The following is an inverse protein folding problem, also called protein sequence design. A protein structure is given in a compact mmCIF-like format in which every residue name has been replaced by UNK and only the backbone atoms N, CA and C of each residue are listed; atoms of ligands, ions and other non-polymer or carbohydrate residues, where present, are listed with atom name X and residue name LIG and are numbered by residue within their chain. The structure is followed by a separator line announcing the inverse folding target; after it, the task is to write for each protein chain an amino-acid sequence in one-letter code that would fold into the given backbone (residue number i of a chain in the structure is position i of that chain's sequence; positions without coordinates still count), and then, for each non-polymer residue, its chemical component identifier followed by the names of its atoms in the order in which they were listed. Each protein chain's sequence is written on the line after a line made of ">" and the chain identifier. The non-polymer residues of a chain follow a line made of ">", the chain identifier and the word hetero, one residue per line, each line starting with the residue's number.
data_IF_629229800964
#
_entry.id   IF_629229800964
#
_cell.length_a   1.000
_cell.length_b   1.000
_cell.length_c   1.000
_cell.angle_alpha   90.00
_cell.angle_beta   90.00
_cell.angle_gamma   90.00
#
_symmetry.space_group_name_H-M   'P 1'
#
loop_
_entity.id
_entity.type
_entity.pdbx_description
1 polymer ?
#
# COMPACT_ATOMS: atom_id res chain seq x y z
N UNK A 1 -12.88 39.22 -1.17
CA UNK A 1 -11.85 40.35 -0.61
C UNK A 1 -11.79 39.23 0.66
N UNK A 2 -11.17 38.35 0.62
CA UNK A 2 -10.73 37.33 1.94
C UNK A 2 -9.69 38.13 2.71
N UNK A 3 -10.28 38.60 4.37
CA UNK A 3 -9.45 39.03 5.42
C UNK A 3 -8.21 37.96 5.44
N UNK A 4 -7.12 37.72 5.09
CA UNK A 4 -6.39 37.14 6.06
C UNK A 4 -5.50 37.77 7.07
N UNK A 5 -5.85 36.82 8.04
CA UNK A 5 -5.94 37.24 9.85
C UNK A 5 -4.40 37.49 9.62
N UNK A 6 -3.63 38.29 9.40
CA UNK A 6 -2.10 38.19 9.89
C UNK A 6 -2.30 38.85 10.81
N UNK A 7 -1.85 37.69 12.01
CA UNK A 7 -1.38 37.30 13.10
C UNK A 7 -0.38 38.28 13.38
N UNK A 8 -0.14 39.55 13.53
CA UNK A 8 1.18 40.22 14.64
C UNK A 8 1.52 39.52 15.33
N UNK A 9 2.96 38.36 14.74
CA UNK A 9 3.43 37.39 15.87
C UNK A 9 4.34 38.38 16.26
N UNK A 10 4.09 38.96 17.96
CA UNK A 10 5.12 39.80 19.24
C UNK A 10 5.65 38.62 20.14
N UNK A 11 6.12 37.30 19.67
CA UNK A 11 6.44 36.03 20.30
C UNK A 11 8.11 36.22 20.46
N UNK A 12 8.60 35.53 22.05
CA UNK A 12 9.74 35.86 21.76
C UNK A 12 10.55 34.97 20.91
N UNK A 13 12.47 34.83 21.03
CA UNK A 13 12.49 33.51 20.15
C UNK A 13 12.64 32.15 20.38
N UNK A 14 12.48 31.58 21.21
CA UNK A 14 12.53 30.61 21.82
C UNK A 14 10.94 29.87 21.16
N UNK A 15 9.77 30.36 21.81
CA UNK A 15 8.69 30.12 21.62
C UNK A 15 8.29 30.22 19.67
N UNK A 16 9.21 31.31 18.85
CA UNK A 16 8.72 31.24 17.57
C UNK A 16 9.83 30.15 17.26
N UNK A 17 10.54 29.59 17.25
CA UNK A 17 11.59 28.63 16.78
C UNK A 17 10.54 27.51 17.11
N UNK A 18 10.14 27.21 18.78
CA UNK A 18 9.22 25.94 18.68
C UNK A 18 8.01 25.72 17.74
N UNK A 19 6.87 27.15 17.56
CA UNK A 19 5.84 27.39 16.74
C UNK A 19 6.55 26.92 15.29
N UNK A 20 7.80 27.07 14.91
CA UNK A 20 8.25 27.04 13.60
C UNK A 20 8.45 25.22 12.92
N UNK A 21 8.56 24.96 14.08
CA UNK A 21 8.75 23.29 14.31
C UNK A 21 7.51 22.69 13.99
N UNK A 22 7.37 22.07 12.87
CA UNK A 22 6.34 21.65 12.67
C UNK A 22 6.53 20.01 12.63
N UNK A 23 5.70 19.02 13.05
CA UNK A 23 5.24 17.79 12.68
C UNK A 23 3.90 17.12 12.00
N UNK A 24 4.59 16.67 10.61
CA UNK A 24 3.12 17.07 10.02
C UNK A 24 2.82 18.27 9.57
N UNK A 25 1.48 18.16 9.95
CA UNK A 25 0.75 19.68 9.50
C UNK A 25 0.38 20.75 11.26
N UNK A 26 0.67 19.86 12.07
CA UNK A 26 0.59 20.49 13.36
C UNK A 26 2.05 21.04 13.96
N UNK A 27 1.93 22.25 14.58
CA UNK A 27 2.92 22.83 14.82
C UNK A 27 3.43 22.48 15.98
N UNK A 28 4.40 22.19 16.66
CA UNK A 28 5.53 21.22 17.66
C UNK A 28 4.63 21.55 19.54
N UNK A 29 4.49 22.93 19.69
CA UNK A 29 3.57 23.05 20.97
C UNK A 29 1.84 22.19 21.01
N UNK A 30 1.30 22.26 20.25
CA UNK A 30 0.14 21.99 19.57
C UNK A 30 0.20 20.39 19.44
N UNK A 31 1.42 19.67 18.83
CA UNK A 31 1.23 18.22 18.55
C UNK A 31 1.52 17.81 20.06
N UNK A 32 2.64 18.44 20.81
CA UNK A 32 3.03 17.50 22.06
C UNK A 32 1.49 17.46 22.98
N UNK A 33 0.75 18.65 22.82
CA UNK A 33 -0.30 18.71 23.94
C UNK A 33 -1.47 17.97 23.21
N UNK A 34 -1.65 17.44 22.26
CA UNK A 34 -2.57 16.54 21.55
C UNK A 34 -1.67 15.26 21.82
N UNK A 35 -1.16 14.83 21.58
CA UNK A 35 0.14 13.91 22.41
C UNK A 35 -0.25 13.31 23.75
N UNK A 36 0.24 14.46 24.80
CA UNK A 36 -0.01 14.48 25.96
C UNK A 36 -1.55 13.98 26.52
N UNK A 37 -2.40 14.85 26.03
CA UNK A 37 -3.92 14.46 26.40
C UNK A 37 -4.67 12.66 26.11
N UNK A 38 -3.79 12.52 24.48
CA UNK A 38 -3.80 11.00 23.90
C UNK A 38 -3.62 9.97 24.99
N UNK A 39 -1.99 10.37 25.65
CA UNK A 39 -1.49 9.20 26.46
C UNK A 39 -1.94 9.22 27.80
N UNK A 40 -2.31 10.72 28.56
CA UNK A 40 -2.88 10.85 29.35
C UNK A 40 -4.43 10.09 29.62
N UNK A 41 -5.39 10.00 28.85
CA UNK A 41 -6.24 9.40 28.22
C UNK A 41 -6.25 7.88 28.67
N UNK A 42 -5.16 7.21 27.29
CA UNK A 42 -4.97 5.99 27.71
C UNK A 42 -4.90 5.41 28.94
N UNK A 43 -4.19 5.95 29.90
CA UNK A 43 -3.28 5.52 30.90
C UNK A 43 -4.25 5.83 31.85
N UNK A 44 -5.34 6.57 31.66
CA UNK A 44 -6.65 7.14 33.04
C UNK A 44 -7.42 6.02 32.59
N UNK A 45 -7.28 5.05 31.01
CA UNK A 45 -8.67 4.16 30.89
C UNK A 45 -9.82 4.77 30.52
N UNK A 46 -9.50 6.15 30.08
CA UNK A 46 -10.50 6.91 29.13
C UNK A 46 -10.05 7.39 28.09
N UNK A 47 -9.12 6.84 27.62
CA UNK A 47 -9.32 6.86 25.97
C UNK A 47 -10.48 6.34 24.85
N UNK A 48 -11.24 6.75 24.34
CA UNK A 48 -12.39 6.53 23.55
C UNK A 48 -12.05 5.30 22.67
N UNK A 49 -12.54 3.75 22.71
CA UNK A 49 -12.78 2.69 21.97
C UNK A 49 -13.09 2.81 20.74
N UNK A 50 -13.35 3.96 19.79
CA UNK A 50 -13.73 4.00 19.03
C UNK A 50 -13.04 4.96 17.75
N UNK A 51 -13.46 5.86 16.35
CA UNK A 51 -12.40 6.07 15.71
C UNK A 51 -11.79 7.67 15.79
N UNK A 52 -12.79 7.76 17.09
CA UNK A 52 -12.22 9.44 17.42
C UNK A 52 -10.99 8.67 18.15
N UNK A 53 -10.58 8.14 19.09
CA UNK A 53 -9.19 7.67 19.76
C UNK A 53 -8.19 6.62 19.33
N UNK A 54 -8.51 6.09 18.46
CA UNK A 54 -8.23 5.47 17.45
C UNK A 54 -7.31 6.57 16.41
N UNK A 55 -8.25 7.13 15.44
CA UNK A 55 -7.64 8.46 14.84
C UNK A 55 -6.70 9.36 15.46
N UNK A 56 -6.68 9.21 16.70
CA UNK A 56 -5.53 10.56 17.50
C UNK A 56 -4.13 9.42 17.42
N UNK A 57 -4.17 8.07 18.19
CA UNK A 57 -2.99 7.55 17.99
C UNK A 57 -2.27 7.41 16.19
N UNK A 58 -3.35 6.74 15.69
CA UNK A 58 -2.72 6.14 14.50
C UNK A 58 -2.08 7.72 13.52
N UNK A 59 -2.92 8.84 13.96
CA UNK A 59 -2.09 10.41 13.50
C UNK A 59 -0.95 10.66 13.85
N UNK A 60 -1.35 10.24 15.57
CA UNK A 60 0.09 11.25 16.36
C UNK A 60 1.55 10.64 16.41
N UNK A 61 1.53 9.03 15.87
CA UNK A 61 2.49 8.33 15.61
C UNK A 61 2.97 8.60 13.94
N UNK A 62 1.86 8.04 13.00
CA UNK A 62 2.27 8.35 11.49
C UNK A 62 2.65 10.04 11.37
N UNK A 63 2.46 10.68 12.01
CA UNK A 63 3.11 12.25 11.71
C UNK A 63 4.38 12.09 12.22
N UNK A 64 4.88 11.59 13.81
CA UNK A 64 6.34 11.42 14.24
C UNK A 64 7.00 10.56 13.11
N UNK A 65 6.51 9.55 13.25
CA UNK A 65 7.44 8.38 12.27
C UNK A 65 7.67 8.91 10.76
N UNK A 66 6.82 9.76 10.14
CA UNK A 66 6.78 10.10 8.75
C UNK A 66 7.85 11.25 8.89
N UNK A 67 7.35 12.17 9.57
CA UNK A 67 8.67 13.41 9.85
C UNK A 67 10.07 12.87 10.31
N UNK A 68 10.20 12.17 11.14
CA UNK A 68 11.21 11.19 11.46
C UNK A 68 12.05 10.86 9.97
N UNK A 69 11.21 10.02 9.67
CA UNK A 69 11.28 9.43 8.28
C UNK A 69 11.85 9.63 7.11
N UNK A 70 11.28 11.11 6.73
CA UNK A 70 11.50 12.27 5.68
C UNK A 70 12.88 12.73 6.10
N UNK A 71 13.33 12.80 6.95
CA UNK A 71 14.65 13.98 7.58
C UNK A 71 15.64 13.15 7.91
N UNK A 72 15.88 11.59 7.94
CA UNK A 72 16.93 11.00 8.16
C UNK A 72 17.64 10.81 6.81
N UNK A 73 18.74 11.34 6.70
CA UNK A 73 19.76 11.12 5.35
C UNK A 73 19.61 9.86 4.67
N UNK A 74 19.64 8.81 5.16
CA UNK A 74 19.97 7.27 4.57
C UNK A 74 18.62 6.86 3.90
N UNK A 75 17.60 7.10 5.10
CA UNK A 75 16.54 6.13 5.12
C UNK A 75 15.45 7.33 4.46
N UNK A 76 15.90 8.73 4.01
CA UNK A 76 14.71 9.07 3.22
C UNK A 76 15.27 8.78 1.65
N UNK A 77 15.54 8.16 1.26
CA UNK A 77 16.02 7.79 -0.48
C UNK A 77 15.72 5.91 -0.17
N UNK A 78 15.14 5.61 0.64
CA UNK A 78 14.52 3.93 0.55
C UNK A 78 13.00 4.14 1.33
N UNK A 79 12.42 5.24 0.82
CA UNK A 79 10.77 5.24 1.55
C UNK A 79 11.06 5.17 3.10
N UNK A 80 12.27 5.71 3.85
CA UNK A 80 12.03 5.88 5.46
C UNK A 80 10.90 6.21 6.13
N UNK A 81 10.20 7.26 5.15
CA UNK A 81 8.48 7.61 6.09
C UNK A 81 7.89 6.34 6.22
N UNK A 82 7.74 5.43 5.01
CA UNK A 82 6.43 4.72 4.95
C UNK A 82 7.30 3.29 6.05
N UNK A 83 8.50 3.43 5.52
CA UNK A 83 9.17 1.83 6.84
C UNK A 83 9.06 2.39 8.32
N UNK A 84 9.56 3.51 8.68
CA UNK A 84 9.29 3.72 10.09
C UNK A 84 7.65 3.65 10.90
N UNK A 85 6.51 3.98 9.54
CA UNK A 85 5.16 4.15 10.08
C UNK A 85 4.99 2.34 10.22
N UNK A 86 5.58 2.04 9.44
CA UNK A 86 5.34 0.33 9.69
C UNK A 86 5.57 -0.22 10.59
N UNK A 87 6.91 -0.58 10.30
CA UNK A 87 8.09 -1.52 11.60
C UNK A 87 8.28 -1.01 12.76
N UNK A 88 8.00 0.35 12.92
CA UNK A 88 8.29 1.06 14.61
C UNK A 88 7.32 0.45 15.27
N UNK A 89 5.97 0.93 14.98
CA UNK A 89 4.63 0.42 15.66
C UNK A 89 4.15 -1.48 15.92
N UNK A 90 4.81 -2.04 14.64
CA UNK A 90 5.50 -3.29 14.83
C UNK A 90 6.02 -3.80 15.65
N UNK A 91 7.23 -3.24 16.02
CA UNK A 91 8.40 -3.82 16.79
C UNK A 91 7.62 -2.98 18.36
N UNK A 92 7.03 -1.67 18.66
CA UNK A 92 6.26 -1.43 19.86
C UNK A 92 5.44 -2.20 20.36
N UNK A 93 4.46 -2.87 18.93
CA UNK A 93 3.28 -4.17 20.08
C UNK A 93 4.58 -5.14 20.01
N UNK A 94 5.27 -5.92 19.57
CA UNK A 94 6.39 -6.73 19.66
C UNK A 94 7.00 -6.94 21.49
N UNK A 95 7.12 -5.70 21.27
CA UNK A 95 7.59 -5.15 22.89
C UNK A 95 7.22 -5.04 23.58
N UNK A 96 5.47 -5.10 23.77
CA UNK A 96 4.40 -5.06 25.01
C UNK A 96 4.47 -3.19 25.08
N UNK A 97 5.26 -2.50 24.38
CA UNK A 97 5.47 -1.29 24.88
C UNK A 97 3.87 -0.21 24.41
N UNK A 98 3.42 -0.52 23.65
CA UNK A 98 1.97 0.49 23.69
C UNK A 98 0.82 -0.32 24.81
N UNK A 99 0.14 1.11 25.08
CA UNK A 99 -1.06 0.70 25.62
C UNK A 99 -2.27 0.05 25.65
N UNK A 100 -2.44 -1.08 25.95
CA UNK A 100 -3.59 -1.97 25.72
C UNK A 100 -4.54 -0.88 25.65
N UNK A 101 -5.09 -0.06 25.76
CA UNK A 101 -6.42 0.99 25.64
C UNK A 101 -5.88 1.31 24.31
N UNK A 102 -5.12 2.02 23.80
CA UNK A 102 -3.90 2.42 22.85
C UNK A 102 -4.53 1.04 21.55
N UNK A 103 -3.77 -0.20 22.19
CA UNK A 103 -4.03 -1.19 21.15
C UNK A 103 -5.36 -1.28 20.93
N UNK A 104 -6.86 -1.56 21.87
CA UNK A 104 -7.59 -1.53 21.30
C UNK A 104 -8.32 -0.33 20.67
N UNK A 105 -8.03 0.92 20.75
CA UNK A 105 -8.44 1.66 19.87
C UNK A 105 -8.23 1.81 18.40
N UNK A 106 -6.70 1.33 18.09
CA UNK A 106 -6.57 0.93 16.72
C UNK A 106 -7.19 -0.03 16.15
N UNK A 107 -7.66 -1.24 17.52
CA UNK A 107 -7.84 -2.43 16.53
C UNK A 107 -9.70 -2.15 16.39
N UNK A 108 -9.95 -1.45 16.96
CA UNK A 108 -11.67 -0.96 16.74
C UNK A 108 -11.68 0.16 15.19
N UNK A 109 -10.83 1.16 15.26
CA UNK A 109 -10.81 1.82 14.37
C UNK A 109 -10.29 1.01 12.71
N UNK A 110 -9.36 0.12 13.17
CA UNK A 110 -8.83 -0.44 11.56
C UNK A 110 -9.53 -1.63 11.22
N UNK A 111 -10.13 -2.49 11.93
CA UNK A 111 -10.43 -3.60 11.85
C UNK A 111 -12.46 -3.22 11.97
N UNK A 112 -12.68 -2.72 13.66
CA UNK A 112 -14.07 -2.84 13.04
C UNK A 112 -14.91 -1.73 12.37
N UNK A 113 -14.54 -0.37 12.74
CA UNK A 113 -14.59 0.65 11.73
C UNK A 113 -14.50 0.49 10.30
N UNK A 114 -13.48 -0.29 10.18
CA UNK A 114 -13.19 -1.10 8.42
C UNK A 114 -12.40 0.51 8.00
N UNK A 115 -11.64 1.85 8.01
CA UNK A 115 -11.06 2.46 8.32
C UNK A 115 -10.06 2.04 6.97
N UNK A 116 -9.26 1.05 6.92
CA UNK A 116 -8.21 0.82 6.07
C UNK A 116 -9.00 0.29 4.81
N UNK A 117 -10.21 0.24 4.90
CA UNK A 117 -11.10 -0.32 3.63
C UNK A 117 -11.57 1.12 3.16
N UNK A 118 -11.95 2.04 3.91
CA UNK A 118 -12.67 3.62 3.73
C UNK A 118 -11.40 4.07 2.79
N UNK A 119 -10.07 3.99 3.41
CA UNK A 119 -9.10 4.75 2.56
C UNK A 119 -8.85 3.87 1.67
N UNK A 120 -8.68 2.72 1.15
CA UNK A 120 -8.76 2.19 -0.04
C UNK A 120 -10.10 1.96 -1.19
N UNK A 121 -10.87 2.02 -0.54
CA UNK A 121 -11.92 2.56 -1.64
C UNK A 121 -11.68 3.95 -2.35
N UNK A 122 -11.52 4.71 -1.34
CA UNK A 122 -11.34 6.40 -1.46
C UNK A 122 -9.48 6.58 -2.99
N UNK A 123 -8.85 5.54 -2.23
CA UNK A 123 -7.46 5.73 -3.09
C UNK A 123 -7.75 5.34 -4.78
N UNK A 124 -8.82 3.85 -4.60
CA UNK A 124 -9.15 3.09 -5.48
C UNK A 124 -10.21 4.12 -6.64
N UNK A 125 -11.09 4.42 -5.97
CA UNK A 125 -12.02 5.24 -7.26
C UNK A 125 -11.78 6.75 -7.48
N UNK A 126 -10.78 7.41 -6.56
CA UNK A 126 -10.50 8.43 -6.93
C UNK A 126 -9.66 8.65 -8.09
N UNK A 127 -8.12 7.78 -7.92
CA UNK A 127 -6.94 7.62 -8.60
C UNK A 127 -7.75 7.14 -10.04
N UNK A 128 -8.73 6.14 -10.25
CA UNK A 128 -9.37 5.59 -11.44
C UNK A 128 -10.23 6.61 -12.15
N UNK A 129 -11.32 7.86 -11.35
CA UNK A 129 -11.54 8.74 -12.05
C UNK A 129 -10.76 9.81 -12.22
N UNK A 130 -9.96 10.09 -11.49
CA UNK A 130 -9.03 11.08 -11.74
C UNK A 130 -8.09 10.79 -12.49
N UNK A 131 -7.75 9.94 -13.60
CA UNK A 131 -6.97 9.90 -14.94
C UNK A 131 -7.83 9.84 -16.05
N UNK A 132 -7.06 9.96 -17.07
CA UNK A 132 -7.62 9.65 -18.25
C UNK A 132 -8.04 8.38 -18.89
N UNK A 133 -9.14 8.14 -19.34
CA UNK A 133 -9.71 6.80 -20.17
C UNK A 133 -8.77 5.79 -20.68
N UNK A 134 -7.71 6.90 -21.55
CA UNK A 134 -6.96 6.03 -22.54
C UNK A 134 -5.95 5.81 -21.61
N UNK A 135 -5.10 6.40 -20.61
CA UNK A 135 -4.23 6.10 -19.89
C UNK A 135 -4.51 4.90 -19.15
N UNK A 136 -5.75 4.62 -18.28
CA UNK A 136 -6.85 3.39 -17.96
C UNK A 136 -6.50 2.78 -18.28
N UNK A 137 -7.13 2.28 -19.50
CA UNK A 137 -7.73 1.26 -20.83
C UNK A 137 -6.32 0.74 -21.25
N UNK A 138 -5.06 1.58 -21.77
CA UNK A 138 -4.10 1.26 -22.09
C UNK A 138 -2.55 0.58 -21.14
N UNK A 139 -3.11 1.27 -19.96
CA UNK A 139 -2.31 0.69 -18.43
C UNK A 139 -2.36 -0.45 -18.15
N UNK A 140 -3.91 -1.03 -17.93
CA UNK A 140 -4.48 -2.38 -17.56
C UNK A 140 -3.76 -3.42 -18.78
N UNK A 141 -4.06 -3.01 -20.16
CA UNK A 141 -3.78 -3.93 -21.21
C UNK A 141 -2.24 -4.13 -21.10
N UNK A 142 -1.40 -2.97 -21.06
CA UNK A 142 0.16 -3.67 -20.87
C UNK A 142 0.43 -3.67 -19.44
N UNK A 143 0.37 -4.20 -18.54
CA UNK A 143 0.54 -4.18 -16.74
C UNK A 143 0.77 -5.69 -17.02
N UNK A 144 -0.20 -6.49 -18.13
CA UNK A 144 -0.09 -7.93 -18.02
C UNK A 144 0.90 -8.44 -18.28
N UNK A 145 1.94 -8.14 -19.25
CA UNK A 145 2.49 -8.86 -19.46
C UNK A 145 3.88 -8.29 -18.61
N UNK A 146 4.63 -7.43 -18.02
CA UNK A 146 5.05 -7.55 -17.34
C UNK A 146 4.99 -7.88 -16.19
N UNK A 147 3.58 -7.55 -15.22
CA UNK A 147 3.43 -8.80 -14.28
C UNK A 147 3.75 -10.51 -14.54
N UNK A 148 3.56 -11.11 -15.60
CA UNK A 148 3.28 -12.64 -15.86
C UNK A 148 5.23 -12.88 -16.11
N UNK A 149 5.37 -11.63 -16.99
CA UNK A 149 7.32 -12.10 -17.12
C UNK A 149 7.85 -12.27 -15.64
N UNK A 150 7.70 -11.00 -14.94
CA UNK A 150 8.14 -10.77 -13.23
C UNK A 150 7.68 -12.02 -12.79
N UNK A 151 6.84 -12.50 -12.56
CA UNK A 151 5.84 -13.49 -11.72
C UNK A 151 6.87 -14.88 -12.01
N UNK A 152 6.97 -15.39 -13.84
CA UNK A 152 8.15 -16.40 -13.72
C UNK A 152 9.60 -15.94 -13.51
N UNK A 153 10.51 -15.14 -13.34
CA UNK A 153 11.32 -14.60 -13.06
C UNK A 153 11.89 -14.77 -11.69
N UNK A 154 10.49 -14.21 -10.56
CA UNK A 154 10.59 -14.38 -9.62
C UNK A 154 10.80 -15.59 -8.95
N UNK A 155 9.76 -16.47 -9.50
CA UNK A 155 9.73 -18.19 -9.91
C UNK A 155 11.46 -18.87 -9.36
N UNK A 156 11.86 -18.38 -10.96
CA UNK A 156 13.10 -18.98 -11.52
C UNK A 156 14.37 -18.44 -10.49
N UNK A 157 14.36 -16.99 -10.09
CA UNK A 157 15.48 -16.48 -8.75
C UNK A 157 15.38 -16.89 -7.61
N UNK A 158 14.18 -17.27 -6.99
CA UNK A 158 13.70 -17.66 -5.71
C UNK A 158 14.39 -19.05 -6.20
N UNK A 159 13.55 -19.84 -6.51
CA UNK A 159 13.99 -21.58 -6.36
C UNK A 159 16.04 -21.66 -6.66
N UNK A 160 16.29 -20.69 -7.70
CA UNK A 160 17.81 -20.93 -8.13
C UNK A 160 18.51 -20.41 -6.64
N UNK A 161 18.41 -19.59 -6.26
CA UNK A 161 19.09 -18.68 -5.06
C UNK A 161 18.64 -19.94 -3.78
N UNK A 162 17.18 -20.34 -3.63
CA UNK A 162 17.02 -21.41 -2.83
C UNK A 162 17.88 -22.76 -2.58
N UNK A 163 18.09 -22.80 -3.58
CA UNK A 163 19.19 -24.15 -4.45
C UNK A 163 20.90 -23.60 -3.92
N UNK A 164 21.11 -22.91 -4.41
CA UNK A 164 22.11 -22.07 -3.67
C UNK A 164 22.65 -22.92 -2.42
N UNK A 165 21.50 -22.00 -1.54
CA UNK A 165 20.81 -22.06 0.23
C UNK A 165 21.02 -23.55 0.73
N UNK A 166 20.47 -24.52 -0.04
CA UNK A 166 20.43 -25.92 0.40
C UNK A 166 19.06 -26.17 0.49
N UNK A 167 18.11 -25.38 0.35
CA UNK A 167 16.43 -25.34 0.16
C UNK A 167 16.08 -26.30 -1.11
N UNK A 168 15.42 -26.93 -0.45
CA UNK A 168 14.55 -27.93 -1.75
C UNK A 168 13.75 -27.21 -2.55
N UNK A 169 13.79 -27.43 -3.90
CA UNK A 169 13.07 -26.12 -4.62
C UNK A 169 11.06 -26.55 -4.30
N UNK A 170 10.87 -27.68 -4.40
CA UNK A 170 9.33 -27.80 -3.75
C UNK A 170 8.90 -26.61 -2.59
N UNK A 171 9.72 -27.06 -1.76
CA UNK A 171 9.50 -26.12 -0.45
C UNK A 171 9.49 -24.55 -0.87
N UNK A 172 10.87 -24.23 -1.23
CA UNK A 172 11.05 -23.03 -1.53
C UNK A 172 10.05 -22.45 -2.53
N UNK A 173 9.60 -23.16 -3.47
CA UNK A 173 8.10 -22.52 -4.63
C UNK A 173 6.89 -22.63 -3.67
N UNK A 174 6.49 -23.76 -3.06
CA UNK A 174 4.94 -23.60 -2.55
C UNK A 174 5.41 -22.79 -1.30
N UNK A 175 5.67 -22.84 -0.45
CA UNK A 175 6.30 -21.58 0.85
C UNK A 175 6.92 -20.58 0.77
N UNK A 176 7.81 -20.31 0.12
CA UNK A 176 8.28 -19.34 -0.06
C UNK A 176 7.92 -18.12 -1.35
N UNK A 177 8.26 -18.71 -2.25
CA UNK A 177 8.10 -17.70 -3.72
C UNK A 177 6.34 -17.48 -3.64
N UNK A 178 5.79 -18.51 -3.82
CA UNK A 178 4.09 -18.49 -3.76
C UNK A 178 3.54 -17.40 -2.77
N UNK A 179 3.52 -17.70 -1.45
CA UNK A 179 3.23 -16.36 -0.46
C UNK A 179 4.20 -15.25 -0.46
N UNK A 180 5.12 -14.64 -1.03
CA UNK A 180 5.65 -13.43 -1.76
C UNK A 180 4.17 -13.06 -2.70
N UNK A 181 4.56 -14.04 -3.82
CA UNK A 181 4.02 -13.36 -5.03
C UNK A 181 2.03 -13.83 -4.86
N UNK A 182 1.60 -14.43 -4.00
CA UNK A 182 0.73 -14.76 -3.97
C UNK A 182 -0.64 -13.94 -3.36
N UNK A 183 -0.45 -12.51 -3.19
CA UNK A 183 -1.68 -11.32 -3.30
C UNK A 183 -1.52 -11.12 -1.69
N UNK A 184 -1.10 -11.62 -0.66
CA UNK A 184 -0.85 -11.14 0.39
C UNK A 184 -1.59 -11.87 1.54
N UNK A 185 -1.71 -10.95 3.01
CA UNK A 185 -2.37 -12.62 3.68
C UNK A 185 -3.92 -12.52 3.67
N UNK A 186 -4.62 -11.62 3.84
CA UNK A 186 -5.84 -12.06 3.74
C UNK A 186 -6.71 -12.85 2.28
N UNK A 187 -6.58 -12.42 1.18
CA UNK A 187 -6.35 -12.59 0.08
C UNK A 187 -5.77 -14.23 -0.81
N UNK A 188 -4.54 -14.12 -0.19
CA UNK A 188 -3.49 -14.80 -0.55
C UNK A 188 -3.42 -16.10 0.53
N UNK A 189 -2.43 -15.94 1.50
CA UNK A 189 -2.49 -17.09 2.32
C UNK A 189 -3.37 -17.54 3.27
N UNK A 190 -4.25 -16.85 3.46
CA UNK A 190 -5.59 -17.66 4.14
C UNK A 190 -6.08 -18.45 2.67
N UNK A 191 -6.74 -18.11 1.55
CA UNK A 191 -7.02 -19.39 0.98
C UNK A 191 -5.69 -20.00 0.24
N UNK A 192 -4.79 -19.81 0.10
CA UNK A 192 -3.87 -20.68 0.17
C UNK A 192 -3.93 -21.90 0.73
N UNK A 193 -3.25 -21.61 2.14
CA UNK A 193 -3.67 -22.27 3.41
C UNK A 193 -4.76 -23.03 3.67
N UNK A 194 -6.04 -22.65 3.19
CA UNK A 194 -6.96 -23.93 2.89
C UNK A 194 -6.86 -25.02 1.87
N UNK A 195 -6.09 -24.36 0.58
CA UNK A 195 -5.87 -25.50 -0.47
C UNK A 195 -4.59 -26.29 -0.21
N UNK A 196 -3.59 -26.05 0.58
CA UNK A 196 -2.51 -26.69 1.40
C UNK A 196 -3.33 -27.70 2.66
N UNK A 197 -4.39 -27.32 3.23
CA UNK A 197 -4.61 -27.84 4.56
C UNK A 197 -5.37 -29.41 3.62
N UNK A 198 -5.70 -29.45 2.60
CA UNK A 198 -7.16 -30.09 2.30
C UNK A 198 -5.92 -31.20 1.50
N UNK A 199 -4.84 -30.74 0.73
CA UNK A 199 -4.02 -31.60 0.14
C UNK A 199 -3.01 -32.29 1.02
N UNK A 200 -2.38 -31.52 1.95
CA UNK A 200 -1.70 -32.51 2.52
C UNK A 200 -1.76 -32.75 3.97
N UNK A 201 -3.38 -32.86 4.29
CA UNK A 201 -4.09 -33.02 6.15
C UNK A 201 -3.23 -32.37 6.90
N UNK A 202 -2.71 -31.18 6.80
CA UNK A 202 -2.16 -30.86 8.06
C UNK A 202 -3.13 -29.32 8.51
N UNK A 203 -3.10 -29.21 9.42
CA UNK A 203 -3.96 -28.39 10.16
C UNK A 203 -3.39 -26.72 9.80
N UNK A 204 -4.67 -26.11 9.08
CA UNK A 204 -4.45 -24.38 8.62
C UNK A 204 -3.49 -23.80 9.14
N UNK A 205 -3.69 -23.41 10.66
CA UNK A 205 -3.15 -22.84 11.58
C UNK A 205 -1.07 -23.04 11.58
N UNK A 206 -1.02 -24.03 11.12
CA UNK A 206 0.46 -24.57 10.91
C UNK A 206 1.02 -23.92 9.79
N UNK A 207 0.11 -24.69 8.80
CA UNK A 207 0.35 -23.65 6.99
C UNK A 207 0.43 -22.28 6.72
N UNK A 208 -0.38 -21.38 8.20
CA UNK A 208 -0.21 -19.93 7.89
C UNK A 208 0.67 -19.43 8.67
N UNK A 209 1.34 -20.52 9.74
CA UNK A 209 2.77 -19.99 10.54
C UNK A 209 3.82 -20.26 9.43
N UNK A 210 3.91 -20.91 8.29
CA UNK A 210 4.93 -20.98 7.60
C UNK A 210 5.14 -20.19 6.41
N UNK A 211 3.48 -19.73 6.10
CA UNK A 211 3.69 -18.77 4.78
C UNK A 211 3.62 -17.35 5.13
N UNK A 212 3.31 -17.19 5.54
CA UNK A 212 2.83 -15.68 6.56
C UNK A 212 4.48 -14.86 6.56
N UNK A 213 5.85 -15.62 6.90
CA UNK A 213 6.99 -14.95 6.97
C UNK A 213 7.74 -14.63 5.68
N UNK A 214 7.65 -15.50 5.23
CA UNK A 214 7.70 -14.90 3.22
C UNK A 214 7.21 -14.27 2.91
N UNK A 215 5.86 -13.59 2.74
CA UNK A 215 5.11 -12.59 2.47
C UNK A 215 5.30 -11.33 3.06
N UNK A 216 5.56 -11.41 4.42
CA UNK A 216 6.18 -10.34 5.22
C UNK A 216 7.23 -9.75 5.00
N UNK A 217 8.03 -10.65 4.45
CA UNK A 217 9.85 -10.11 4.11
C UNK A 217 9.95 -9.66 2.97
N UNK A 218 9.23 -10.63 1.98
CA UNK A 218 8.81 -9.86 0.49
C UNK A 218 8.17 -8.62 0.41
N UNK A 219 7.39 -8.37 1.16
CA UNK A 219 7.27 -6.85 1.25
C UNK A 219 8.02 -5.70 1.83
N UNK A 220 8.31 -6.64 2.79
CA UNK A 220 10.03 -5.40 3.15
C UNK A 220 11.09 -4.96 2.07
N UNK A 221 11.31 -6.08 1.36
CA UNK A 221 12.16 -6.17 -0.14
C UNK A 221 11.57 -5.36 -1.23
N UNK A 222 10.37 -5.27 -1.41
CA UNK A 222 9.09 -4.53 -1.98
C UNK A 222 8.88 -3.34 -1.78
N UNK A 223 8.79 -2.92 -0.73
CA UNK A 223 9.14 -1.01 -0.01
C UNK A 223 10.39 -0.44 -0.18
N UNK A 224 11.87 -1.43 -0.42
CA UNK A 224 12.95 -0.95 -0.28
C UNK A 224 13.18 -0.86 -1.79
N UNK A 225 13.19 -1.54 -2.37
CA UNK A 225 13.13 -1.67 -3.99
C UNK A 225 12.34 -0.58 -4.04
N UNK A 226 11.30 -0.25 -3.86
CA UNK A 226 10.55 0.82 -4.07
C UNK A 226 10.68 2.20 -4.16
N UNK A 227 11.23 2.20 -2.80
CA UNK A 227 12.25 3.65 -2.31
C UNK A 227 13.21 3.85 -3.34
N UNK A 228 14.20 2.93 -3.24
CA UNK A 228 15.40 2.80 -4.41
C UNK A 228 14.95 3.47 -6.13
N UNK A 229 13.88 2.74 -6.52
CA UNK A 229 13.01 2.74 -7.92
C UNK A 229 13.06 4.57 -7.59
N UNK A 230 12.14 5.07 -6.63
CA UNK A 230 11.76 6.71 -6.72
C UNK A 230 12.87 7.15 -7.15
N UNK A 231 14.09 7.02 -5.97
CA UNK A 231 15.32 7.98 -5.67
C UNK A 231 15.94 7.80 -7.54
N UNK A 232 15.50 6.55 -8.19
CA UNK A 232 16.51 6.39 -9.41
C UNK A 232 15.68 7.33 -10.59
N UNK A 233 14.16 7.36 -10.31
CA UNK A 233 13.33 8.22 -10.82
C UNK A 233 13.60 9.78 -11.13
N UNK A 234 13.87 10.34 -10.02
CA UNK A 234 14.81 11.65 -9.16
C UNK A 234 15.64 11.72 -10.46
N UNK A 235 16.39 10.97 -10.29
CA UNK A 235 18.53 11.19 -10.97
C UNK A 235 18.29 10.74 -12.21
N UNK A 236 17.42 10.36 -12.50
CA UNK A 236 17.19 9.93 -14.04
C UNK A 236 15.57 10.39 -14.56
N UNK A 237 15.40 11.38 -14.68
CA UNK A 237 14.25 11.73 -15.18
C UNK A 237 13.21 11.09 -16.19
N UNK A 238 14.27 10.61 -17.57
CA UNK A 238 13.71 9.77 -18.36
C UNK A 238 13.16 8.33 -18.06
N UNK A 239 13.62 7.75 -16.96
CA UNK A 239 13.33 6.28 -16.53
C UNK A 239 11.79 6.35 -15.76
N UNK A 240 11.15 7.89 -15.61
CA UNK A 240 10.38 8.22 -15.05
C UNK A 240 9.21 8.68 -15.61
N UNK A 241 7.58 8.26 -15.30
CA UNK A 241 6.66 9.69 -15.32
C UNK A 241 6.12 10.59 -14.31
N UNK A 242 6.96 10.20 -13.27
CA UNK A 242 6.55 10.78 -12.03
C UNK A 242 5.07 10.58 -11.57
N UNK A 243 4.76 9.62 -11.47
CA UNK A 243 3.06 9.17 -11.43
C UNK A 243 2.46 8.50 -12.32
N UNK A 244 3.24 8.69 -13.84
CA UNK A 244 2.29 8.40 -14.48
C UNK A 244 2.93 6.63 -15.43
N UNK A 245 2.29 5.89 -15.24
CA UNK A 245 2.74 4.63 -15.84
C UNK A 245 3.02 4.61 -17.25
N UNK A 246 1.82 4.96 -18.21
CA UNK A 246 2.12 4.89 -19.75
C UNK A 246 2.69 6.07 -20.19
N UNK A 247 3.77 5.70 -21.30
CA UNK A 247 3.76 6.73 -22.13
C UNK A 247 2.88 7.65 -22.84
N UNK A 248 2.02 8.40 -22.48
CA UNK A 248 1.05 9.56 -23.42
C UNK A 248 2.19 9.80 -24.50
N UNK A 249 1.76 9.34 -25.62
CA UNK A 249 2.52 9.93 -26.88
C UNK A 249 2.43 11.02 -27.39
N UNK A 250 2.66 11.61 -28.70
CA UNK A 250 2.69 12.67 -29.06
C UNK A 250 1.64 13.70 -29.03
N UNK A 251 0.01 13.28 -28.31
CA UNK A 251 -0.84 13.73 -28.00
C UNK A 251 -0.55 14.20 -26.08
N UNK A 252 0.41 14.21 -25.43
CA UNK A 252 0.68 14.21 -23.98
C UNK A 252 -0.01 15.84 -23.70
N UNK A 253 -0.01 16.74 -24.16
CA UNK A 253 -1.12 17.93 -24.35
C UNK A 253 -2.42 17.74 -24.14
N UNK A 254 -2.99 17.42 -24.48
CA UNK A 254 -4.84 16.68 -24.73
C UNK A 254 -4.92 15.68 -23.71
N UNK A 255 -3.74 15.18 -22.94
CA UNK A 255 -3.73 14.24 -21.96
C UNK A 255 -3.51 14.71 -20.64
N UNK A 256 -3.27 15.80 -20.27
CA UNK A 256 -2.60 16.06 -19.50
C UNK A 256 -4.23 16.05 -18.33
N UNK A 257 -3.64 15.83 -17.02
CA UNK A 257 -4.57 15.57 -16.11
C UNK A 257 -5.48 17.30 -15.61
N UNK A 258 -6.48 17.70 -16.23
CA UNK A 258 -6.70 18.80 -16.05
C UNK A 258 -7.24 19.13 -14.51
N UNK A 259 -7.48 18.19 -14.10
CA UNK A 259 -8.02 18.01 -12.50
C UNK A 259 -7.11 18.64 -11.45
N UNK A 260 -6.09 18.47 -11.76
CA UNK A 260 -4.60 18.90 -10.73
C UNK A 260 -4.91 20.91 -10.52
N UNK A 261 -5.04 21.02 -11.29
CA UNK A 261 -5.01 22.64 -11.21
C UNK A 261 -6.60 23.26 -11.45
N UNK A 262 -6.85 22.87 -11.03
CA UNK A 262 -8.40 22.22 -10.55
C UNK A 262 -8.95 22.78 -8.98
N UNK A 263 -9.10 24.23 -8.74
CA UNK A 263 -9.62 25.01 -7.11
C UNK A 263 -10.44 23.62 -6.43
N UNK A 264 -9.77 23.69 -4.64
CA UNK A 264 -10.44 22.46 -4.05
C UNK A 264 -12.08 22.85 -3.65
N UNK A 265 -12.81 22.29 -3.82
CA UNK A 265 -14.05 22.43 -3.61
C UNK A 265 -14.59 20.72 -2.94
N UNK A 266 -15.04 21.66 -1.58
CA UNK A 266 -15.60 20.71 -0.50
C UNK A 266 -16.68 19.76 -1.02
N UNK A 267 -17.65 20.39 -1.37
CA UNK A 267 -18.86 19.99 -1.16
C UNK A 267 -18.46 18.75 -2.48
N UNK A 268 -17.60 18.97 -3.20
CA UNK A 268 -17.43 17.78 -4.40
C UNK A 268 -16.90 16.84 -3.99
N UNK A 269 -15.73 16.85 -3.11
CA UNK A 269 -15.08 15.88 -1.93
C UNK A 269 -16.20 15.22 -1.04
N UNK A 270 -16.90 15.77 -0.58
CA UNK A 270 -18.09 14.83 -0.01
C UNK A 270 -18.42 13.99 -1.32
N UNK A 271 -19.03 14.64 -2.27
CA UNK A 271 -19.34 13.60 -3.29
C UNK A 271 -18.66 12.43 -3.70
N UNK A 272 -17.26 12.86 -3.36
CA UNK A 272 -16.29 11.88 -4.22
C UNK A 272 -16.18 10.80 -3.15
N UNK A 273 -16.72 11.03 -1.80
CA UNK A 273 -16.05 10.02 -0.54
C UNK A 273 -17.52 9.63 -0.36
N UNK A 274 -18.80 9.65 -1.05
CA UNK A 274 -19.73 8.86 -1.11
C UNK A 274 -20.12 8.25 -2.47
N UNK A 275 -18.96 8.41 -3.19
CA UNK A 275 -18.84 8.11 -4.70
C UNK A 275 -17.93 6.48 -4.45
N UNK A 276 -16.99 6.78 -3.57
CA UNK A 276 -16.21 5.84 -3.06
C UNK A 276 -16.57 4.45 -2.10
N UNK A 277 -17.14 4.90 -1.26
CA UNK A 277 -18.32 4.14 -0.37
C UNK A 277 -19.17 3.25 -0.87
N UNK A 278 -20.09 3.89 -1.96
CA UNK A 278 -21.11 3.21 -3.59
C UNK A 278 -20.02 2.51 -4.10
N UNK A 279 -19.00 2.52 -4.61
CA UNK A 279 -18.14 1.93 -5.42
C UNK A 279 -17.84 0.24 -4.67
N UNK A 280 -17.45 0.96 -3.39
CA UNK A 280 -17.17 -0.49 -2.47
C UNK A 280 -18.03 -1.33 -1.93
N UNK A 281 -19.07 -0.49 -1.61
CA UNK A 281 -20.20 -1.71 -1.58
C UNK A 281 -21.41 -2.38 -3.04
N UNK A 282 -21.00 -1.82 -4.40
CA UNK A 282 -21.50 -2.42 -5.12
C UNK A 282 -20.51 -3.36 -5.72
N UNK A 283 -19.54 -3.05 -5.34
CA UNK A 283 -18.29 -4.38 -5.53
C UNK A 283 -18.86 -5.26 -4.34
N UNK A 284 -18.98 -4.97 -3.08
CA UNK A 284 -18.97 -6.54 -2.17
C UNK A 284 -20.66 -6.68 -2.75
N UNK A 285 -21.37 -6.37 -3.01
CA UNK A 285 -23.01 -6.35 -3.77
C UNK A 285 -22.64 -7.65 -4.86
N UNK A 286 -21.96 -7.22 -6.05
CA UNK A 286 -21.76 -7.79 -6.89
C UNK A 286 -20.43 -9.57 -6.78
N UNK A 287 -19.85 -9.40 -5.77
CA UNK A 287 -19.11 -10.63 -5.42
C UNK A 287 -19.71 -11.72 -4.89
N UNK A 288 -21.41 -11.77 -4.52
CA UNK A 288 -22.06 -12.54 -4.16
C UNK A 288 -22.55 -13.19 -5.31
N UNK A 289 -22.68 -12.67 -6.52
CA UNK A 289 -23.23 -12.84 -7.72
C UNK A 289 -22.52 -13.90 -8.86
N UNK A 290 -21.31 -12.92 -8.55
CA UNK A 290 -19.79 -13.74 -9.39
C UNK A 290 -19.02 -14.41 -8.99
N UNK A 291 -18.83 -14.40 -7.41
CA UNK A 291 -17.55 -15.00 -6.96
C UNK A 291 -16.46 -14.68 -6.95
N UNK A 292 -16.28 -13.21 -7.61
CA UNK A 292 -14.78 -12.43 -7.96
C UNK A 292 -14.99 -11.71 -6.63
N UNK A 293 -14.13 -11.25 -6.05
CA UNK A 293 -13.47 -10.57 -4.29
C UNK A 293 -13.83 -8.94 -5.15
N UNK A 294 -14.81 -8.52 -4.08
CA UNK A 294 -14.98 -7.38 -4.31
C UNK A 294 -14.36 -5.86 -4.78
N UNK A 295 -13.25 -6.13 -4.35
CA UNK A 295 -12.08 -4.89 -4.00
C UNK A 295 -12.34 -5.07 -5.90
N UNK A 296 -11.77 -6.34 -6.36
CA UNK A 296 -11.65 -6.24 -8.02
C UNK A 296 -12.79 -5.60 -9.02
N UNK A 297 -13.70 -5.89 -8.57
CA UNK A 297 -15.02 -5.76 -8.71
C UNK A 297 -15.52 -4.39 -8.52
N UNK A 298 -14.75 -3.79 -7.45
CA UNK A 298 -14.47 -2.28 -7.04
C UNK A 298 -14.02 -1.38 -8.52
N UNK A 299 -13.20 -1.82 -8.86
CA UNK A 299 -11.65 -1.30 -10.02
C UNK A 299 -12.44 -1.42 -11.19
N UNK A 300 -13.15 -2.86 -11.53
CA UNK A 300 -14.07 -2.73 -12.72
C UNK A 300 -15.06 -1.74 -12.87
N UNK A 301 -15.81 -1.64 -11.76
CA UNK A 301 -16.94 -0.99 -11.92
C UNK A 301 -16.76 0.20 -11.99
N UNK A 302 -15.25 1.03 -11.23
CA UNK A 302 -14.96 2.51 -11.42
C UNK A 302 -14.54 2.88 -12.86
N UNK A 303 -14.02 1.36 -13.18
CA UNK A 303 -13.29 1.82 -14.56
C UNK A 303 -14.23 1.67 -15.49
N UNK A 304 -14.80 1.31 -15.86
CA UNK A 304 -16.03 0.81 -16.47
C UNK A 304 -16.38 2.07 -16.90
N UNK A 305 -17.18 2.79 -15.38
CA UNK A 305 -18.09 4.42 -15.42
C UNK A 305 -17.00 5.38 -15.91
N UNK A 306 -15.96 5.16 -15.83
CA UNK A 306 -14.58 5.96 -16.08
C UNK A 306 -14.60 6.63 -18.01
N UNK A 307 -14.74 4.72 -18.56
CA UNK A 307 -14.76 4.86 -20.10
C UNK A 307 -15.72 5.02 -20.36
N UNK A 308 -17.00 4.79 -20.10
CA UNK A 308 -18.15 4.79 -20.82
C UNK A 308 -18.85 6.67 -20.61
N UNK A 309 -18.20 7.16 -19.57
CA UNK A 309 -18.21 8.41 -19.29
C UNK A 309 -19.87 9.16 -18.97
N UNK A 310 -20.29 8.25 -18.19
CA UNK A 310 -21.82 8.03 -17.85
C UNK A 310 -21.38 9.00 -16.75
N UNK A 311 -20.09 9.37 -15.61
CA UNK A 311 -20.20 9.75 -14.48
C UNK A 311 -19.64 11.17 -14.80
N UNK A 312 -20.47 12.65 -14.08
CA UNK A 312 -20.26 13.99 -14.76
C UNK A 312 -18.83 14.20 -14.30
N UNK A 313 -17.58 15.21 -15.04
CA UNK A 313 -16.98 15.19 -14.38
C UNK A 313 -16.72 16.26 -13.46
N UNK A 314 -17.30 16.94 -12.62
CA UNK A 314 -17.38 17.11 -11.74
C UNK A 314 -17.03 16.61 -10.51
N UNK A 315 -17.71 15.44 -10.53
CA UNK A 315 -18.09 13.77 -9.72
C UNK A 315 -16.68 13.23 -9.51
N UNK A 316 -15.85 13.19 -11.20
CA UNK A 316 -15.03 12.79 -11.02
C UNK A 316 -13.89 13.46 -10.31
N UNK A 317 -14.02 14.76 -10.14
CA UNK A 317 -12.99 15.78 -10.15
C UNK A 317 -13.08 15.52 -8.14
N UNK A 318 -14.31 15.81 -7.88
CA UNK A 318 -14.64 15.57 -6.55
C UNK A 318 -14.22 13.84 -5.76
N UNK A 319 -14.43 12.94 -6.40
CA UNK A 319 -13.68 11.80 -5.93
C UNK A 319 -11.99 12.16 -6.11
N UNK A 320 -11.57 12.81 -7.39
CA UNK A 320 -10.26 12.66 -7.01
C UNK A 320 -9.36 13.69 -5.88
N UNK A 321 -10.34 14.74 -5.73
CA UNK A 321 -9.51 15.46 -4.46
C UNK A 321 -10.28 14.84 -3.04
N UNK A 322 -11.03 13.78 -2.91
CA UNK A 322 -11.41 13.38 -2.00
C UNK A 322 -9.96 12.05 -1.41
N UNK A 323 -9.41 11.59 -2.79
CA UNK A 323 -8.06 10.57 -2.43
C UNK A 323 -7.08 11.22 -2.57
N UNK A 324 -7.00 12.67 -3.38
CA UNK A 324 -5.69 13.15 -2.48
C UNK A 324 -5.69 14.22 -1.04
N UNK A 325 -7.17 14.19 -0.64
CA UNK A 325 -6.95 14.76 0.73
C UNK A 325 -6.90 13.52 1.86
N UNK A 326 -7.11 11.98 1.23
CA UNK A 326 -6.95 10.80 2.16
C UNK A 326 -5.36 10.68 2.13
N UNK A 327 -4.91 10.60 0.79
CA UNK A 327 -3.56 10.10 0.53
C UNK A 327 -2.31 10.97 0.95
N UNK A 328 -2.72 12.23 1.23
CA UNK A 328 -2.05 13.42 1.94
C UNK A 328 -2.01 13.25 3.42
N UNK A 329 -3.20 12.89 3.63
CA UNK A 329 -3.40 13.43 5.74
C UNK A 329 -3.53 11.69 6.14
N UNK A 330 -3.56 10.85 5.73
CA UNK A 330 -3.77 9.56 6.16
C UNK A 330 -2.93 8.49 5.90
N UNK A 331 -2.31 8.47 4.81
CA UNK A 331 -1.28 7.13 4.77
C UNK A 331 -0.27 6.58 5.57
N UNK A 332 0.14 7.59 6.30
CA UNK A 332 1.29 7.43 7.54
C UNK A 332 0.34 6.78 8.69
N UNK A 333 -1.00 6.99 8.97
CA UNK A 333 -1.81 6.89 10.05
C UNK A 333 -1.93 5.11 9.61
N UNK A 334 -2.72 5.22 8.52
CA UNK A 334 -2.72 4.07 7.76
C UNK A 334 -1.72 3.03 7.84
N UNK A 335 -0.36 3.51 7.60
CA UNK A 335 0.64 2.73 7.96
C UNK A 335 1.25 2.35 9.27
N UNK A 336 0.58 3.13 9.96
CA UNK A 336 1.25 2.63 11.84
C UNK A 336 -0.37 1.80 12.10
N UNK A 337 -1.60 1.70 11.75
CA UNK A 337 -2.08 0.63 11.69
C UNK A 337 -2.14 -0.36 11.00
N UNK A 338 -1.32 -0.65 9.87
CA UNK A 338 -0.76 -1.60 9.10
C UNK A 338 0.09 -2.83 10.31
N UNK A 339 1.19 -1.79 10.18
CA UNK A 339 2.32 -2.24 11.29
C UNK A 339 1.52 -2.68 12.50
N UNK A 340 1.01 -1.93 13.54
CA UNK A 340 0.84 -2.22 14.69
C UNK A 340 -0.27 -3.82 14.48
N UNK A 341 -0.92 -3.89 13.56
CA UNK A 341 -2.28 -4.82 13.76
C UNK A 341 -2.05 -6.25 12.64
N UNK A 342 -0.79 -5.60 11.36
CA UNK A 342 -1.00 -6.92 10.41
C UNK A 342 0.65 -7.66 10.74
N UNK A 343 1.40 -6.91 10.55
CA UNK A 343 3.19 -7.01 10.96
C UNK A 343 3.22 -8.01 11.98
N UNK A 344 3.51 -8.77 12.23
CA UNK A 344 4.26 -9.80 13.74
C UNK A 344 5.43 -9.52 13.48
N UNK A 345 5.79 -8.87 14.74
CA UNK A 345 7.46 -8.29 14.82
C UNK A 345 8.16 -9.92 14.86
N UNK A 346 7.24 -10.42 15.80
CA UNK A 346 7.82 -11.41 16.56
C UNK A 346 8.24 -13.01 15.55
N UNK A 347 7.61 -13.24 14.33
CA UNK A 347 7.96 -13.52 13.27
C UNK A 347 9.01 -12.93 12.10
N UNK A 348 8.49 -12.09 11.64
CA UNK A 348 9.84 -10.92 10.93
C UNK A 348 10.76 -11.61 11.77
N UNK A 349 11.34 -10.84 12.99
CA UNK A 349 12.00 -11.45 13.57
C UNK A 349 13.11 -13.18 13.39
N UNK A 350 11.93 -13.72 13.48
CA UNK A 350 12.39 -14.96 13.66
C UNK A 350 12.68 -15.91 12.23
N UNK A 351 12.48 -15.43 11.23
CA UNK A 351 12.11 -15.39 9.71
C UNK A 351 13.79 -15.05 9.44
N UNK A 352 13.98 -14.38 9.77
CA UNK A 352 15.74 -13.52 9.44
C UNK A 352 16.82 -14.47 9.42
N UNK A 353 16.80 -15.16 8.68
CA UNK A 353 17.92 -16.15 8.12
C UNK A 353 18.37 -15.35 7.23
N UNK A 354 20.37 -15.54 6.81
CA UNK A 354 20.65 -15.11 5.51
C UNK A 354 19.88 -15.55 4.02
N UNK A 355 20.09 -17.24 4.19
CA UNK A 355 19.93 -17.64 3.14
C UNK A 355 17.76 -17.72 3.03
N UNK A 356 17.34 -17.79 4.05
CA UNK A 356 15.75 -16.82 3.52
C UNK A 356 15.13 -16.01 3.08
N UNK A 357 16.54 -15.11 3.56
CA UNK A 357 16.38 -13.20 3.00
C UNK A 357 16.79 -13.48 1.93
N UNK A 358 17.65 -13.87 1.40
CA UNK A 358 18.33 -13.81 0.31
C UNK A 358 17.28 -14.45 -0.77
N UNK A 359 17.10 -15.53 -0.41
CA UNK A 359 15.82 -16.23 -1.55
C UNK A 359 14.49 -15.02 -1.74
N UNK A 360 13.97 -14.57 -0.23
CA UNK A 360 12.77 -13.47 -0.18
C UNK A 360 13.58 -12.00 -1.70
N UNK A 361 14.84 -11.89 -1.13
CA UNK A 361 15.35 -10.61 -1.72
C UNK A 361 15.70 -10.73 -2.95
N UNK A 362 15.92 -12.25 -3.71
CA UNK A 362 16.12 -12.33 -5.03
C UNK A 362 14.96 -12.20 -5.87
N UNK A 363 13.80 -12.96 -5.03
CA UNK A 363 12.14 -13.17 -5.63
C UNK A 363 11.66 -11.88 -6.04
N UNK A 364 12.22 -10.84 -4.82
CA UNK A 364 11.44 -9.67 -5.36
C UNK A 364 11.78 -8.71 -6.86
N UNK A 365 13.60 -8.65 -6.37
CA UNK A 365 14.26 -7.87 -7.21
C UNK A 365 13.95 -8.64 -8.66
N UNK A 366 14.05 -9.84 -8.27
CA UNK A 366 13.80 -10.75 -10.12
C UNK A 366 12.00 -10.00 -10.78
N UNK A 367 11.23 -10.08 -9.96
CA UNK A 367 9.74 -9.54 -10.22
C UNK A 367 9.97 -7.88 -10.51
N UNK A 368 10.74 -6.81 -9.70
CA UNK A 368 10.98 -5.96 -10.08
C UNK A 368 11.53 -5.39 -10.84
N UNK A 369 12.87 -5.84 -10.94
CA UNK A 369 13.80 -5.82 -12.19
C UNK A 369 13.18 -6.13 -13.53
N UNK A 370 12.64 -7.43 -13.86
CA UNK A 370 11.65 -7.72 -14.76
C UNK A 370 10.50 -6.88 -15.75
N UNK A 371 9.90 -5.88 -14.19
CA UNK A 371 8.55 -5.27 -13.94
C UNK A 371 9.21 -4.17 -15.06
N UNK A 372 10.82 -3.48 -14.32
CA UNK A 372 11.38 -2.29 -14.97
C UNK A 372 11.88 -2.39 -16.68
N UNK A 373 12.52 -3.95 -16.54
CA UNK A 373 13.01 -3.63 -18.27
C UNK A 373 11.83 -3.83 -19.28
N UNK A 374 10.98 -5.05 -18.70
CA UNK A 374 9.55 -5.34 -19.95
C UNK A 374 8.91 -4.00 -19.64
N UNK A 375 8.22 -3.51 -19.03
CA UNK A 375 7.67 -2.08 -19.18
C UNK A 375 8.28 -1.42 -20.19
N UNK A 376 9.95 -1.02 -20.40
CA UNK A 376 10.57 -0.32 -20.80
C UNK A 376 10.14 -0.59 -22.51
N UNK A 377 10.10 -1.77 -22.92
CA UNK A 377 9.82 -2.57 -24.16
C UNK A 377 8.65 -2.13 -24.60
N UNK A 378 7.56 -2.27 -23.50
CA UNK A 378 5.65 -2.17 -23.81
C UNK A 378 5.40 -0.71 -23.81
N UNK A 379 6.22 0.60 -23.98
CA UNK A 379 6.29 2.25 -23.77
C UNK A 379 5.64 2.23 -22.35
N UNK A 380 6.09 1.79 -21.43
CA UNK A 380 6.28 2.50 -20.09
C UNK A 380 6.83 2.99 -19.26
N UNK A 381 6.68 3.80 -18.54
CA UNK A 381 7.92 4.25 -17.28
C UNK A 381 8.50 2.91 -16.72
N UNK A 382 9.87 2.60 -17.26
CA UNK A 382 10.49 1.89 -16.51
C UNK A 382 9.97 1.90 -14.67
N UNK A 383 10.36 2.72 -14.30
CA UNK A 383 10.25 3.23 -12.45
C UNK A 383 8.61 2.75 -12.45
N UNK A 384 7.95 3.21 -12.91
CA UNK A 384 6.58 3.04 -12.36
C UNK A 384 6.17 1.71 -12.51
N UNK A 385 6.39 0.71 -13.72
CA UNK A 385 6.19 -0.12 -14.21
C UNK A 385 7.14 -1.41 -12.92
N UNK A 386 8.10 -0.64 -12.58
CA UNK A 386 8.99 -1.50 -11.54
C UNK A 386 8.33 -1.91 -10.25
N UNK A 387 7.56 -0.51 -9.73
CA UNK A 387 6.44 0.02 -8.29
C UNK A 387 5.83 -1.15 -8.60
N UNK A 388 4.77 -0.77 -9.89
CA UNK A 388 3.44 -1.23 -9.80
C UNK A 388 3.70 -2.99 -9.47
N UNK A 389 4.62 -3.37 -10.38
CA UNK A 389 5.28 -5.55 -10.51
C UNK A 389 5.44 -5.48 -8.91
N UNK A 390 6.77 -4.75 -8.24
CA UNK A 390 6.75 -4.76 -6.53
C UNK A 390 5.69 -4.98 -6.07
N UNK A 391 4.10 -4.36 -6.05
CA UNK A 391 3.20 -4.89 -5.35
C UNK A 391 2.70 -5.64 -5.29
N UNK A 392 2.86 -6.68 -6.62
CA UNK A 392 2.71 -8.29 -6.50
C UNK A 392 3.36 -9.07 -5.69
N UNK A 393 4.18 -8.72 -4.89
CA UNK A 393 5.05 -8.96 -4.06
C UNK A 393 4.37 -8.31 -2.16
N UNK A 394 3.48 -7.76 -2.49
CA UNK A 394 2.51 -7.04 -0.87
C UNK A 394 1.85 -7.68 -0.81
N UNK A 395 1.77 -7.10 1.08
CA UNK A 395 0.81 -7.86 1.62
C UNK A 395 -0.52 -7.36 1.41
N UNK A 396 -1.17 -7.47 -0.05
CA UNK A 396 -2.48 -7.19 -0.37
C UNK A 396 -2.24 -5.66 -0.47
N UNK A 397 -3.61 -4.92 -0.45
CA UNK A 397 -3.98 -3.59 -0.18
C UNK A 397 -3.17 -3.00 0.41
N UNK A 398 -2.96 -3.49 1.79
CA UNK A 398 -2.29 -2.53 2.55
C UNK A 398 -0.47 -2.71 2.34
N UNK A 399 0.05 -3.68 1.55
CA UNK A 399 1.18 -3.83 1.17
C UNK A 399 1.41 -2.88 -0.18
N UNK A 400 0.41 -3.12 -0.65
CA UNK A 400 0.68 -1.70 -1.69
C UNK A 400 0.84 -0.27 -1.30
N UNK A 401 -0.25 0.13 -0.26
CA UNK A 401 0.23 1.28 0.39
C UNK A 401 1.51 1.54 0.98
N UNK A 402 1.84 0.65 1.13
CA UNK A 402 3.27 0.41 1.65
C UNK A 402 4.06 1.42 1.26
N UNK A 403 4.63 0.05 -0.29
CA UNK A 403 5.12 0.13 -1.65
C UNK A 403 4.84 1.59 -1.95
N UNK A 404 3.57 1.86 -2.33
CA UNK A 404 3.58 3.46 -2.97
C UNK A 404 3.95 4.76 -2.37
N UNK A 405 3.35 4.37 -1.02
CA UNK A 405 3.83 5.61 0.05
C UNK A 405 5.87 5.83 -0.28
N UNK A 406 6.39 4.36 -0.20
CA UNK A 406 7.56 4.14 -0.20
C UNK A 406 8.03 5.18 -1.41
N UNK A 407 7.70 4.90 -2.04
CA UNK A 407 7.85 5.62 -3.80
C UNK A 407 6.99 6.75 -4.80
N UNK A 408 6.29 7.25 -3.10
CA UNK A 408 5.47 8.52 -3.72
C UNK A 408 4.98 9.02 -5.03
N UNK A 409 4.09 7.46 -5.18
CA UNK A 409 3.36 6.86 -6.20
C UNK A 409 1.95 6.12 -5.90
N UNK A 410 1.35 6.56 -4.94
CA UNK A 410 -0.07 6.74 -4.65
C UNK A 410 -1.17 6.75 -5.61
N UNK A 411 -1.21 7.42 -6.89
CA UNK A 411 -2.11 7.09 -8.08
C UNK A 411 -1.89 5.88 -8.86
N UNK A 412 -0.43 5.27 -8.60
CA UNK A 412 -0.58 4.17 -9.44
C UNK A 412 -1.71 2.86 -8.47
N UNK A 413 -2.18 3.57 -7.14
CA UNK A 413 -2.73 2.57 -6.66
C UNK A 413 -4.42 1.39 -7.38
N UNK A 414 -4.72 1.85 -8.52
CA UNK A 414 -5.37 1.10 -9.11
C UNK A 414 -4.82 -0.15 -10.17
N UNK A 415 -3.65 0.17 -10.85
CA UNK A 415 -2.32 -0.97 -11.24
C UNK A 415 -1.89 -1.56 -10.14
N UNK A 416 -1.66 -1.06 -8.86
CA UNK A 416 -1.03 -2.17 -7.84
C UNK A 416 -1.78 -2.92 -7.64
N UNK A 417 -3.41 -2.63 -7.22
CA UNK A 417 -4.94 -3.42 -6.54
C UNK A 417 -4.85 -5.02 -7.70
N UNK A 418 -4.35 -4.47 -8.94
CA UNK A 418 -4.76 -5.66 -10.27
C UNK A 418 -3.66 -6.26 -10.14
N UNK A 419 -2.08 -5.70 -9.76
CA UNK A 419 -1.18 -6.53 -9.87
C UNK A 419 -1.54 -7.55 -8.73
N UNK A 420 -1.81 -6.90 -7.34
CA UNK A 420 -1.48 -7.90 -6.73
C UNK A 420 -3.19 -8.46 -6.26
N UNK A 421 -4.26 -8.25 -6.95
CA UNK A 421 -5.35 -9.17 -6.85
C UNK A 421 -5.72 -9.84 -7.78
N UNK A 422 -5.31 -9.43 -8.76
CA UNK A 422 -5.38 -10.55 -10.15
C UNK A 422 -4.72 -11.43 -10.04
N UNK A 423 -3.01 -10.69 -9.99
CA UNK A 423 -1.82 -11.51 -9.98
C UNK A 423 -1.77 -12.68 -9.09
N UNK A 424 -2.03 -11.79 -7.74
CA UNK A 424 -2.43 -13.26 -6.80
C UNK A 424 -3.15 -14.47 -7.28
N UNK A 425 -4.75 -14.11 -6.88
CA UNK A 425 -5.54 -14.97 -6.63
C UNK A 425 -5.13 -16.39 -8.10
N UNK A 426 -4.66 -15.60 -9.42
CA UNK A 426 -3.86 -16.45 -10.44
C UNK A 426 -2.94 -17.58 -9.91
N UNK A 427 -2.11 -16.98 -9.00
CA UNK A 427 -0.82 -17.63 -8.33
C UNK A 427 -1.19 -18.92 -7.29
N UNK A 428 -2.53 -18.21 -6.53
CA UNK A 428 -2.95 -19.63 -5.79
C UNK A 428 -3.48 -20.69 -6.25
N UNK A 429 -4.30 -19.96 -7.44
CA UNK A 429 -4.82 -21.18 -8.08
C UNK A 429 -4.21 -22.34 -8.73
N UNK A 430 -2.52 -21.91 -9.40
CA UNK A 430 -2.02 -22.25 -10.32
C UNK A 430 -1.00 -23.34 -9.19
N UNK A 431 -0.86 -22.68 -8.18
CA UNK A 431 -0.13 -22.93 -7.01
C UNK A 431 -0.97 -24.42 -6.14
N UNK A 432 -2.42 -24.45 -5.82
CA UNK A 432 -2.99 -25.45 -5.57
C UNK A 432 -3.44 -26.76 -6.09
N UNK A 433 -3.14 -26.28 -7.86
CA UNK A 433 -3.73 -27.55 -8.78
C UNK A 433 -1.80 -27.71 -8.63
N UNK A 434 -1.18 -27.38 -9.03
CA UNK A 434 0.14 -28.00 -9.21
C UNK A 434 0.79 -28.61 -7.64
N UNK A 435 0.13 -28.73 -6.88
CA UNK A 435 0.48 -28.97 -5.15
C UNK A 435 -0.07 -30.28 -5.18
N UNK A 436 -1.42 -31.02 -6.06
CA UNK A 436 -2.36 -31.70 -6.36
C UNK A 436 -1.59 -32.56 -6.87
N UNK A 437 -1.35 -32.24 -8.07
CA UNK A 437 -0.60 -33.24 -9.38
C UNK A 437 1.09 -33.28 -8.66
N UNK A 438 1.52 -33.06 -7.89
CA UNK A 438 2.99 -33.30 -7.22
C UNK A 438 2.96 -33.86 -5.87
N UNK A 439 2.08 -34.01 -5.22
CA UNK A 439 2.08 -34.79 -3.76
C UNK A 439 1.20 -35.99 -4.24
#
# INVERSE_FOLDING_TARGET
>A
MEASIQAQDTRTGLWRTLVDTKIGPLPLPVYVTIAAITVLAAINKKLPNDMIGGLAVLMLLGFLLGEIGARLPVFKHIGGAAILCLFVPSALVGYKVIDPEMMKALTTTMKTANLQYLYIACLVAGSILGMSHRVLVQGFMRMFIPLLVGTLAAVVAGITVGLFFGYDPKHTFFFIVIPIVGGGIGEGILPLSIGYSEILGRPQAELIAMLVPAALLGNVVAILASGVLKTLGEKRPHLSGNGDLVKSGKDADLLSNSHNDAPINLSFMGAGLMISCAFFIFGALLAQFTGIPGPILMIISAALLKVSKVLPQKMELGAHQMYRFVSTNLTFAILVGLGALFVSWKELVAAFTPGYFAICAATVLALVGSGFFVGKWLGMYPVESGIVTACHSGLGGTGDVAILSASNRMGLMPFAQISTRIGGAAMIVCATLLLKVLH
#
